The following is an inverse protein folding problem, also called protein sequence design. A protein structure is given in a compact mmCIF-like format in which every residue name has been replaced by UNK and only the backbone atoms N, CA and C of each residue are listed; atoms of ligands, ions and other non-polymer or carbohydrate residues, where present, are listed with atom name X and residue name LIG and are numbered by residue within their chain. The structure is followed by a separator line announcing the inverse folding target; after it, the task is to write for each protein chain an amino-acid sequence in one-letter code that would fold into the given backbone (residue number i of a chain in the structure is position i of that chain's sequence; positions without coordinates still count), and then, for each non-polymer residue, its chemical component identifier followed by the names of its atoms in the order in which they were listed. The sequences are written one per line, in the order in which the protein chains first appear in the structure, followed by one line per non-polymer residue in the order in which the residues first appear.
data_IF_459814622106
#
_entry.id   IF_459814622106
#
_cell.length_a   1.000
_cell.length_b   1.000
_cell.length_c   1.000
_cell.angle_alpha   90.00
_cell.angle_beta   90.00
_cell.angle_gamma   90.00
#
_symmetry.space_group_name_H-M   'P 1'
#
loop_
_entity.id
_entity.type
_entity.pdbx_description
1 polymer ?
#
# COMPACT_ATOMS: atom_id res chain seq x y z
N UNK A 1 13.08 -25.78 0.53
CA UNK A 1 13.43 -25.05 0.84
C UNK A 1 13.44 -23.74 0.82
N UNK A 2 12.31 -22.94 0.81
CA UNK A 2 12.62 -21.15 0.80
C UNK A 2 11.83 -20.60 2.01
N UNK A 3 12.91 -20.36 3.12
CA UNK A 3 12.21 -19.31 3.82
C UNK A 3 11.28 -18.32 3.21
N UNK A 4 10.13 -17.87 3.61
CA UNK A 4 9.73 -16.45 3.41
C UNK A 4 9.93 -16.06 4.61
N UNK A 5 11.63 -15.27 5.10
CA UNK A 5 11.53 -14.42 5.74
C UNK A 5 10.69 -13.29 5.43
N UNK A 6 10.31 -13.13 6.35
CA UNK A 6 9.15 -12.04 6.85
C UNK A 6 10.23 -11.06 6.62
N UNK A 7 10.90 -10.21 5.85
CA UNK A 7 11.92 -9.06 5.66
C UNK A 7 11.34 -7.84 6.70
N UNK A 8 11.77 -7.89 8.09
CA UNK A 8 11.39 -6.98 8.94
C UNK A 8 12.86 -5.80 8.24
N UNK A 9 12.37 -5.34 7.35
CA UNK A 9 12.87 -4.03 6.82
C UNK A 9 12.62 -3.29 8.44
N UNK A 10 14.18 -3.65 8.71
CA UNK A 10 14.18 -2.31 10.12
C UNK A 10 14.51 -0.62 9.20
N UNK A 11 13.59 -0.14 10.40
CA UNK A 11 13.63 1.33 9.74
C UNK A 11 14.96 1.89 10.15
N UNK A 12 15.75 2.72 9.50
CA UNK A 12 16.80 3.03 9.84
C UNK A 12 16.38 4.22 10.75
N UNK A 13 17.35 4.24 11.77
CA UNK A 13 17.90 5.76 12.60
C UNK A 13 17.69 6.89 12.55
N UNK A 14 18.16 7.52 10.81
CA UNK A 14 17.69 8.82 10.60
C UNK A 14 16.03 8.44 10.13
N UNK A 15 15.32 7.53 9.84
CA UNK A 15 13.85 7.88 9.53
C UNK A 15 13.12 7.97 11.25
N UNK A 16 13.40 7.42 12.20
CA UNK A 16 12.98 7.44 13.48
C UNK A 16 13.26 8.71 13.84
N UNK A 17 14.52 9.39 13.86
CA UNK A 17 14.87 10.78 14.37
C UNK A 17 13.95 11.85 13.70
N UNK A 18 13.74 11.43 12.15
CA UNK A 18 13.03 12.16 11.70
C UNK A 18 11.60 12.25 11.92
N UNK A 19 11.02 11.15 11.92
CA UNK A 19 9.65 11.19 12.39
C UNK A 19 9.23 11.66 13.62
N UNK A 20 10.49 11.63 14.96
CA UNK A 20 10.20 12.10 16.28
C UNK A 20 10.04 13.76 16.22
N UNK A 21 10.52 14.54 15.11
CA UNK A 21 10.74 15.77 14.62
C UNK A 21 9.14 16.40 14.15
N UNK A 22 8.78 15.39 13.59
CA UNK A 22 7.48 15.46 12.89
C UNK A 22 6.46 15.26 13.89
N UNK A 23 6.53 14.35 15.02
CA UNK A 23 5.34 14.49 15.88
C UNK A 23 5.54 15.17 17.24
N UNK A 24 7.03 15.97 17.21
CA UNK A 24 7.02 16.89 18.15
C UNK A 24 6.38 18.60 17.22
N UNK A 25 6.05 18.18 15.81
CA UNK A 25 6.02 19.45 15.11
C UNK A 25 6.47 20.41 14.92
N UNK A 26 8.15 20.28 14.63
CA UNK A 26 8.89 20.90 14.07
C UNK A 26 8.87 20.84 12.96
N UNK A 27 8.98 20.01 12.10
CA UNK A 27 8.82 19.34 10.91
C UNK A 27 7.06 18.82 10.17
N UNK A 28 7.08 19.34 9.11
CA UNK A 28 5.91 18.77 8.17
C UNK A 28 6.34 17.62 7.51
N UNK A 29 5.20 16.53 7.36
CA UNK A 29 5.28 15.27 6.64
C UNK A 29 5.92 15.12 5.81
N UNK A 30 5.82 16.59 4.52
CA UNK A 30 6.62 16.74 3.40
C UNK A 30 8.12 16.53 3.78
N UNK A 31 8.41 17.73 4.35
CA UNK A 31 9.58 18.19 4.88
C UNK A 31 10.50 16.59 5.04
N UNK A 32 9.55 15.89 6.47
CA UNK A 32 9.91 14.20 6.49
C UNK A 32 10.30 13.48 5.52
N UNK A 33 9.04 13.88 4.24
CA UNK A 33 9.67 13.06 2.85
C UNK A 33 11.08 13.59 2.18
N UNK A 34 10.67 14.72 1.69
CA UNK A 34 11.87 15.62 1.28
C UNK A 34 13.42 15.26 1.58
N UNK A 35 13.42 14.79 3.40
CA UNK A 35 14.38 14.68 4.04
C UNK A 35 14.70 13.10 3.57
N UNK A 36 14.12 12.36 4.01
CA UNK A 36 13.90 10.92 3.52
C UNK A 36 14.67 10.52 2.24
N UNK A 37 14.19 11.35 1.00
CA UNK A 37 14.49 11.08 -0.28
C UNK A 37 15.93 11.88 -0.61
N UNK A 38 16.09 12.72 0.39
CA UNK A 38 17.74 13.43 -0.21
C UNK A 38 18.41 12.64 0.59
N UNK A 39 18.27 11.80 2.05
CA UNK A 39 19.43 10.99 2.28
C UNK A 39 20.13 9.88 1.62
N UNK A 40 19.24 9.44 1.02
CA UNK A 40 19.02 8.08 0.36
C UNK A 40 19.83 8.86 -1.30
N UNK A 41 19.52 9.92 -1.57
CA UNK A 41 20.06 10.17 -2.89
C UNK A 41 21.33 10.81 -2.43
N UNK A 42 21.47 11.29 -1.73
CA UNK A 42 23.32 11.72 -1.64
C UNK A 42 24.20 10.65 -0.89
N UNK A 43 23.93 9.62 -0.44
CA UNK A 43 24.55 8.64 -0.53
C UNK A 43 24.89 7.56 -1.46
N UNK A 44 24.92 7.82 -2.63
CA UNK A 44 26.05 7.93 -4.03
C UNK A 44 25.88 6.57 -4.44
N UNK A 45 25.74 5.35 -3.48
CA UNK A 45 26.11 4.37 -4.18
C UNK A 45 25.26 3.28 -3.27
N UNK A 46 24.07 2.24 -3.74
CA UNK A 46 23.79 1.55 -3.66
C UNK A 46 24.66 0.29 -3.38
N UNK A 47 25.44 -0.04 -2.42
CA UNK A 47 25.98 -1.14 -2.38
C UNK A 47 25.92 -2.56 -1.93
N UNK A 48 24.69 -2.37 -0.92
CA UNK A 48 24.74 -3.68 -0.56
C UNK A 48 22.53 -4.09 -0.14
N UNK A 49 22.49 -5.00 -0.48
CA UNK A 49 21.29 -5.65 -0.37
C UNK A 49 20.63 -6.01 0.81
N UNK A 50 21.03 -5.66 1.81
CA UNK A 50 20.53 -5.23 2.39
C UNK A 50 20.29 -3.43 3.13
N UNK A 51 20.75 -2.60 2.62
CA UNK A 51 20.30 -1.63 2.52
C UNK A 51 19.32 -1.27 1.17
N UNK A 52 18.99 -1.78 0.57
CA UNK A 52 18.02 -1.48 -0.37
C UNK A 52 16.62 -1.55 0.52
N UNK A 53 16.41 -2.97 1.26
CA UNK A 53 15.53 -3.22 1.92
C UNK A 53 14.82 -1.56 2.67
N UNK A 54 16.14 -1.14 3.62
CA UNK A 54 15.89 -0.23 4.87
C UNK A 54 15.16 0.82 3.41
N UNK A 55 16.04 1.57 2.56
CA UNK A 55 16.01 2.69 1.76
C UNK A 55 14.20 2.27 1.40
N UNK A 56 13.57 1.07 0.38
CA UNK A 56 12.72 1.21 0.47
C UNK A 56 11.34 0.99 2.07
N UNK A 57 12.15 0.45 3.37
CA UNK A 57 11.18 1.07 4.11
C UNK A 57 10.86 2.42 4.17
N UNK A 58 11.61 3.15 4.86
CA UNK A 58 11.78 4.51 5.39
C UNK A 58 11.01 5.17 4.02
N UNK A 59 11.47 5.48 2.83
CA UNK A 59 10.56 5.93 1.57
C UNK A 59 9.17 5.67 1.45
N UNK A 60 8.99 4.07 1.77
CA UNK A 60 7.18 4.16 1.70
C UNK A 60 6.39 4.46 2.88
N UNK A 61 7.47 4.53 4.43
CA UNK A 61 6.64 4.88 5.27
C UNK A 61 6.20 6.21 5.69
N UNK A 62 7.21 6.94 5.07
CA UNK A 62 7.19 8.37 5.16
C UNK A 62 6.07 9.05 3.79
N UNK A 63 5.77 7.92 2.84
CA UNK A 63 4.87 8.46 2.04
C UNK A 63 3.65 7.99 2.17
N UNK A 64 2.85 6.65 2.72
CA UNK A 64 1.93 6.57 3.77
C UNK A 64 1.67 7.32 4.45
N UNK A 65 2.16 8.04 4.81
CA UNK A 65 1.64 9.26 6.19
C UNK A 65 1.44 10.19 5.54
N UNK A 66 2.42 11.00 4.62
CA UNK A 66 1.91 12.01 3.45
C UNK A 66 0.01 11.39 2.59
N UNK A 67 0.28 10.67 2.25
CA UNK A 67 -0.89 9.93 1.39
C UNK A 67 -1.96 10.12 2.24
N UNK A 68 -1.69 9.39 3.75
CA UNK A 68 -2.86 9.30 4.48
C UNK A 68 -3.21 10.67 5.48
N UNK A 69 -2.50 11.19 5.69
CA UNK A 69 -2.69 12.73 6.06
C UNK A 69 -3.33 14.25 5.00
N UNK A 70 -3.43 13.79 3.91
CA UNK A 70 -4.65 14.27 2.21
C UNK A 70 -6.18 14.09 2.97
N UNK A 71 -6.31 15.07 2.17
CA UNK A 71 -7.93 15.00 2.35
C UNK A 71 -8.58 14.54 1.03
N UNK A 72 -7.61 14.82 0.18
CA UNK A 72 -8.19 14.24 -1.38
C UNK A 72 -8.04 13.11 -1.33
N UNK A 73 -9.28 12.08 -2.02
CA UNK A 73 -9.56 11.03 -2.10
C UNK A 73 -10.55 10.88 -3.26
N UNK A 74 -10.46 9.77 -4.16
CA UNK A 74 -11.33 9.71 -5.55
C UNK A 74 -11.16 8.03 -5.61
N UNK A 75 -12.51 7.90 -5.54
CA UNK A 75 -13.13 6.24 -5.43
C UNK A 75 -12.83 5.34 -7.17
N UNK A 76 -11.75 5.61 -7.22
CA UNK A 76 -11.55 4.92 -9.10
C UNK A 76 -10.33 4.40 -8.79
N UNK A 77 -10.26 3.03 -10.06
CA UNK A 77 -9.15 2.62 -10.24
C UNK A 77 -7.89 2.75 -10.23
N UNK A 78 -7.93 4.62 -11.00
CA UNK A 78 -7.00 5.07 -11.46
C UNK A 78 -5.98 6.12 -10.47
N UNK A 79 -6.83 6.00 -8.96
CA UNK A 79 -6.34 6.79 -7.77
C UNK A 79 -5.85 5.66 -7.24
N UNK A 80 -6.38 3.94 -6.75
CA UNK A 80 -5.35 3.31 -6.41
C UNK A 80 -4.13 2.95 -7.37
N UNK A 81 -3.82 3.02 -8.36
CA UNK A 81 -2.87 2.89 -9.44
C UNK A 81 -2.10 4.34 -9.40
N UNK A 82 -2.53 5.47 -9.01
CA UNK A 82 -1.66 6.92 -8.34
C UNK A 82 -0.73 6.44 -7.15
N UNK A 83 -2.39 5.65 -6.20
CA UNK A 83 -1.15 5.70 -4.71
C UNK A 83 -0.34 4.40 -4.76
N UNK A 84 -0.02 3.49 -5.83
CA UNK A 84 1.15 2.36 -6.15
C UNK A 84 1.85 3.23 -7.08
N UNK A 85 1.92 4.21 -7.61
CA UNK A 85 2.58 5.10 -8.09
C UNK A 85 3.47 5.85 -7.28
N UNK A 86 2.66 6.63 -6.17
CA UNK A 86 3.31 7.12 -4.96
C UNK A 86 4.12 6.49 -3.96
N UNK A 87 3.99 5.59 -3.76
CA UNK A 87 4.80 5.02 -2.92
C UNK A 87 6.23 4.58 -3.31
N UNK A 88 6.04 4.03 -4.52
CA UNK A 88 7.37 3.55 -4.84
C UNK A 88 7.58 3.78 -6.08
N UNK A 89 7.44 5.61 -6.06
CA UNK A 89 8.72 6.27 -6.83
C UNK A 89 9.97 6.36 -6.91
N UNK A 90 10.90 5.66 -8.00
CA UNK A 90 12.09 5.76 -7.05
C UNK A 90 12.64 5.04 -6.64
N UNK A 91 11.62 3.79 -6.48
CA UNK A 91 11.80 2.22 -5.97
C UNK A 91 11.30 1.39 -6.74
N UNK A 92 10.73 1.19 -7.12
CA UNK A 92 10.26 0.02 -8.48
C UNK A 92 10.48 1.19 -9.58
N UNK A 93 11.21 0.51 -10.74
CA UNK A 93 11.13 0.67 -12.00
C UNK A 93 9.48 0.85 -12.55
N UNK A 94 8.45 0.50 -11.98
CA UNK A 94 7.56 -0.26 -12.70
C UNK A 94 6.05 0.74 -12.04
N UNK A 95 6.69 1.03 -10.96
CA UNK A 95 6.03 2.06 -9.93
C UNK A 95 4.47 2.72 -11.18
N UNK A 96 3.37 2.41 -10.34
CA UNK A 96 1.83 2.91 -10.98
C UNK A 96 1.67 2.41 -12.03
N UNK A 97 2.46 1.13 -12.88
CA UNK A 97 2.38 0.21 -13.76
C UNK A 97 1.38 -1.04 -13.88
N UNK A 98 0.47 -1.13 -14.05
CA UNK A 98 -0.24 -2.47 -14.11
C UNK A 98 0.63 -3.44 -14.47
N UNK A 99 1.02 -4.74 -13.91
CA UNK A 99 1.71 -5.91 -14.57
C UNK A 99 1.19 -6.32 -15.71
N UNK A 100 2.05 -6.98 -16.93
CA UNK A 100 1.70 -7.23 -18.09
C UNK A 100 2.55 -8.88 -18.36
N UNK A 101 2.59 -9.88 -17.08
CA UNK A 101 2.44 -10.84 -17.33
C UNK A 101 1.51 -11.74 -16.31
N UNK A 102 1.28 -12.81 -15.90
CA UNK A 102 0.60 -13.74 -15.03
C UNK A 102 1.63 -14.06 -13.77
N UNK A 103 0.93 -13.76 -12.51
CA UNK A 103 1.80 -14.14 -11.65
C UNK A 103 1.03 -14.99 -10.46
N UNK A 104 2.28 -16.21 -10.23
CA UNK A 104 1.27 -17.01 -9.18
C UNK A 104 2.44 -16.63 -7.62
N UNK A 105 1.64 -16.97 -6.26
CA UNK A 105 2.42 -17.06 -4.92
C UNK A 105 2.36 -18.69 -4.56
N UNK A 106 2.71 -19.39 -4.43
CA UNK A 106 3.08 -20.25 -3.10
C UNK A 106 2.75 -19.82 -1.69
N UNK A 107 1.36 -19.79 -1.26
CA UNK A 107 1.58 -19.24 0.63
C UNK A 107 1.14 -20.34 1.36
N UNK A 108 2.01 -20.29 2.29
CA UNK A 108 2.15 -21.11 3.05
C UNK A 108 0.47 -21.69 3.94
N UNK A 109 -0.55 -20.88 4.01
CA UNK A 109 -1.66 -20.56 4.36
C UNK A 109 -2.31 -21.59 3.67
N UNK A 110 -1.96 -22.04 2.73
CA UNK A 110 -2.85 -22.67 1.97
C UNK A 110 -2.51 -24.52 1.42
N UNK A 111 -1.42 -24.84 2.58
CA UNK A 111 -0.64 -25.73 2.86
C UNK A 111 0.17 -26.01 1.65
N UNK A 112 0.65 -25.08 1.16
CA UNK A 112 1.92 -24.98 -0.39
C UNK A 112 1.01 -24.86 -1.83
N UNK A 113 -0.31 -24.77 -1.50
CA UNK A 113 -0.63 -24.17 -2.49
C UNK A 113 -0.75 -22.91 -3.73
N UNK A 114 -1.01 -22.82 -4.26
CA UNK A 114 -0.85 -21.39 -5.32
C UNK A 114 -2.25 -20.92 -5.53
N UNK A 115 -1.94 -19.42 -5.12
CA UNK A 115 -2.66 -18.59 -5.38
C UNK A 115 -2.83 -18.02 -6.98
N UNK A 116 -3.98 -18.25 -7.37
CA UNK A 116 -4.03 -17.91 -8.34
C UNK A 116 -4.61 -16.55 -8.46
N UNK A 117 -4.26 -15.30 -9.22
CA UNK A 117 -4.57 -14.23 -9.33
C UNK A 117 -5.34 -14.03 -10.73
N UNK A 118 -6.23 -12.74 -10.61
CA UNK A 118 -6.58 -12.47 -11.94
C UNK A 118 -5.60 -12.40 -13.81
N UNK A 119 -6.16 -13.03 -14.64
CA UNK A 119 -4.87 -12.77 -15.91
C UNK A 119 -4.78 -11.48 -15.92
N UNK A 120 -3.54 -10.99 -16.51
CA UNK A 120 -2.88 -9.83 -16.46
C UNK A 120 -3.62 -8.86 -17.30
N UNK A 121 -3.89 -9.29 -18.89
CA UNK A 121 -5.14 -8.63 -19.51
C UNK A 121 -6.60 -8.53 -19.07
N UNK A 122 -6.81 -8.87 -17.67
CA UNK A 122 -8.49 -8.61 -17.60
C UNK A 122 -7.89 -7.89 -16.36
N UNK A 123 -6.83 -7.37 -15.62
CA UNK A 123 -6.75 -6.43 -14.60
C UNK A 123 -7.86 -5.36 -14.54
N UNK A 124 -7.63 -4.42 -15.73
CA UNK A 124 -8.15 -3.29 -15.97
C UNK A 124 -9.46 -3.55 -16.04
N UNK A 125 -10.15 -4.23 -16.72
CA UNK A 125 -11.89 -4.65 -17.08
C UNK A 125 -11.80 -5.40 -14.94
N UNK A 126 -11.86 -5.82 -14.47
CA UNK A 126 -11.91 -6.92 -13.47
C UNK A 126 -12.26 -5.18 -12.44
N UNK A 127 -11.03 -4.24 -12.49
CA UNK A 127 -10.93 -3.17 -11.50
C UNK A 127 -12.34 -2.55 -11.60
N UNK A 128 -12.08 -2.16 -13.06
CA UNK A 128 -13.25 -1.13 -13.33
C UNK A 128 -14.28 -1.85 -13.05
N UNK A 129 -14.74 -2.99 -13.22
CA UNK A 129 -15.84 -3.95 -12.77
C UNK A 129 -16.25 -4.18 -11.13
N UNK A 130 -15.23 -4.28 -10.22
CA UNK A 130 -15.53 -4.37 -9.00
C UNK A 130 -15.77 -3.29 -8.06
N UNK A 131 -14.79 -2.13 -9.04
CA UNK A 131 -15.65 -0.13 -8.29
C UNK A 131 -16.35 0.37 -8.65
N UNK A 132 -16.77 -0.14 -9.99
CA UNK A 132 -18.66 0.01 -10.25
C UNK A 132 -19.48 -0.63 -9.29
N UNK A 133 -19.59 -1.86 -8.53
CA UNK A 133 -20.19 -2.57 -8.13
C UNK A 133 -20.47 -1.96 -6.60
N UNK A 134 -19.48 -1.60 -6.29
CA UNK A 134 -19.11 -0.83 -4.66
C UNK A 134 -19.59 0.75 -5.13
N UNK A 135 -19.17 0.97 -5.81
CA UNK A 135 -19.71 2.62 -5.71
C UNK A 135 -21.20 2.45 -5.78
N UNK A 136 -21.89 1.32 -6.66
CA UNK A 136 -23.57 1.50 -6.40
C UNK A 136 -24.08 0.82 -4.83
N UNK A 137 -23.39 0.65 -4.56
CA UNK A 137 -23.63 -0.30 -3.53
C UNK A 137 -24.63 1.17 -1.93
N UNK A 138 -25.64 0.70 -1.51
CA UNK A 138 -26.33 1.98 -0.68
C UNK A 138 -26.00 1.20 0.86
N UNK A 139 -25.14 1.48 1.18
CA UNK A 139 -24.45 1.74 2.62
C UNK A 139 -25.89 2.39 3.72
N UNK A 140 -26.06 2.96 3.26
CA UNK A 140 -27.01 3.60 4.51
C UNK A 140 -28.16 2.74 4.81
N UNK A 141 -28.55 2.02 4.09
CA UNK A 141 -29.45 0.76 4.14
C UNK A 141 -29.18 -0.38 4.78
N UNK A 142 -27.82 -0.58 5.26
CA UNK A 142 -27.56 -1.66 5.76
C UNK A 142 -27.14 -1.51 7.01
N UNK A 143 -27.13 -2.67 7.92
CA UNK A 143 -26.47 -2.63 9.44
C UNK A 143 -24.73 -2.70 9.04
N UNK A 144 -24.11 -2.07 10.02
CA UNK A 144 -23.21 -2.18 10.52
C UNK A 144 -22.20 -3.56 10.01
N UNK A 145 -22.67 -4.87 10.15
CA UNK A 145 -22.18 -6.38 9.82
C UNK A 145 -22.01 -6.34 8.19
N UNK A 146 -23.28 -5.51 8.33
CA UNK A 146 -23.42 -5.76 6.60
C UNK A 146 -22.72 -4.51 5.57
N UNK A 147 -22.45 -3.83 6.29
CA UNK A 147 -21.25 -2.81 5.65
C UNK A 147 -19.74 -3.49 5.89
N UNK A 148 -19.45 -4.25 6.83
CA UNK A 148 -18.43 -4.72 7.06
C UNK A 148 -17.85 -5.61 6.38
N UNK A 149 -18.68 -6.54 6.15
CA UNK A 149 -18.52 -7.64 5.07
C UNK A 149 -18.70 -7.20 3.78
N UNK A 150 -19.61 -5.82 3.57
CA UNK A 150 -19.28 -5.47 1.69
C UNK A 150 -18.13 -5.08 1.67
N UNK A 151 -17.43 -4.08 2.51
CA UNK A 151 -16.09 -3.43 2.19
C UNK A 151 -15.03 -4.62 2.35
N UNK A 152 -15.23 -5.82 3.27
CA UNK A 152 -14.36 -7.01 3.58
C UNK A 152 -14.51 -7.34 1.92
N UNK A 153 -15.46 -7.64 1.34
CA UNK A 153 -15.40 -8.52 0.34
C UNK A 153 -14.66 -7.78 -0.77
N UNK A 154 -15.02 -6.18 -0.89
CA UNK A 154 -14.48 -5.33 -1.94
C UNK A 154 -12.90 -5.67 -2.02
N UNK A 155 -12.39 -5.14 -0.71
CA UNK A 155 -11.15 -4.99 -0.33
C UNK A 155 -9.88 -6.39 -0.86
N UNK A 156 -10.56 -7.37 -0.31
CA UNK A 156 -10.12 -8.85 -0.91
C UNK A 156 -10.52 -8.83 -2.38
N UNK A 157 -11.32 -8.89 -3.00
CA UNK A 157 -11.17 -7.91 -4.24
C UNK A 157 -10.54 -7.66 -5.08
N UNK A 158 -10.11 -6.39 -4.97
CA UNK A 158 -8.75 -5.95 -5.21
C UNK A 158 -7.17 -6.53 -4.81
N UNK A 159 -7.29 -7.30 -3.60
CA UNK A 159 -6.39 -8.23 -3.19
C UNK A 159 -6.00 -9.04 -4.08
N UNK A 160 -7.12 -10.00 -4.61
CA UNK A 160 -7.13 -10.97 -5.37
C UNK A 160 -7.22 -10.46 -6.70
N UNK A 161 -7.16 -9.50 -7.21
CA UNK A 161 -6.84 -9.09 -8.87
C UNK A 161 -5.54 -8.65 -8.54
N UNK A 162 -4.42 -8.50 -7.66
CA UNK A 162 -3.07 -7.96 -7.79
C UNK A 162 -2.58 -7.68 -8.43
N UNK A 163 -2.89 -6.17 -9.00
CA UNK A 163 -3.00 -5.37 -10.29
C UNK A 163 -1.19 -5.16 -10.62
N UNK A 164 -0.51 -5.33 -9.25
CA UNK A 164 0.91 -4.95 -10.09
C UNK A 164 1.98 -5.78 -9.42
N UNK A 165 3.11 -5.71 -10.41
CA UNK A 165 4.39 -6.30 -9.99
C UNK A 165 4.66 -6.95 -8.34
N UNK A 166 4.59 -5.87 -7.63
CA UNK A 166 4.84 -6.12 -6.45
C UNK A 166 4.34 -4.48 -5.48
N UNK A 167 4.41 -4.46 -4.30
CA UNK A 167 3.62 -3.57 -3.24
C UNK A 167 1.90 -3.52 -3.24
N UNK A 168 1.17 -4.68 -3.77
CA UNK A 168 0.03 -4.95 -3.96
C UNK A 168 -0.36 -4.76 -2.74
N UNK A 169 0.00 -5.14 -1.47
CA UNK A 169 -0.44 -5.59 -0.25
C UNK A 169 -0.80 -3.60 0.54
N UNK A 170 0.80 -3.38 0.69
CA UNK A 170 0.86 -1.64 0.99
C UNK A 170 -0.45 -0.59 0.39
N UNK A 171 -0.22 -0.39 -1.11
CA UNK A 171 -1.21 -0.43 -1.95
C UNK A 171 -2.87 -0.75 -1.30
N UNK A 172 -3.03 -1.56 -1.18
CA UNK A 172 -4.39 -1.83 -0.90
C UNK A 172 -4.91 -1.68 0.33
N UNK A 173 -3.96 -1.54 1.27
CA UNK A 173 -3.93 -1.22 2.81
C UNK A 173 -4.12 0.29 2.40
N UNK A 174 -3.32 1.35 1.99
CA UNK A 174 -3.29 2.85 1.98
C UNK A 174 -4.65 3.12 1.76
N UNK A 175 -5.30 2.48 0.18
CA UNK A 175 -6.28 2.80 -0.18
C UNK A 175 -7.45 2.52 0.63
N UNK A 176 -7.67 1.55 0.96
CA UNK A 176 -8.61 0.82 2.23
C UNK A 176 -8.87 2.22 3.20
N UNK A 177 -7.60 2.41 3.71
CA UNK A 177 -7.82 3.38 4.63
C UNK A 177 -8.17 4.70 4.03
N UNK A 178 -7.54 5.39 3.24
CA UNK A 178 -8.42 6.50 2.76
C UNK A 178 -9.91 6.04 2.08
N UNK A 179 -10.59 4.97 1.56
CA UNK A 179 -11.68 5.03 1.61
C UNK A 179 -12.40 4.74 2.92
N UNK A 180 -11.74 4.29 4.29
CA UNK A 180 -12.74 4.12 5.34
C UNK A 180 -12.56 5.37 6.09
N UNK A 181 -11.93 6.23 5.75
CA UNK A 181 -12.24 7.94 5.96
C UNK A 181 -13.28 8.57 5.31
N UNK A 182 -13.44 8.40 4.23
CA UNK A 182 -14.83 8.71 3.99
C UNK A 182 -15.85 8.57 4.44
N UNK A 183 -16.12 7.40 5.25
CA UNK A 183 -17.19 6.98 5.84
C UNK A 183 -17.11 7.53 7.59
N UNK A 184 -16.07 8.27 7.61
CA UNK A 184 -15.75 8.58 9.45
C UNK A 184 -15.03 7.98 9.81
N UNK A 185 -14.50 7.03 9.63
CA UNK A 185 -13.77 6.22 10.39
C UNK A 185 -11.90 6.83 10.37
N UNK A 186 -11.62 6.82 12.20
CA UNK A 186 -10.55 7.01 12.16
C UNK A 186 -9.79 5.64 12.11
N UNK A 187 -9.11 5.22 11.38
CA UNK A 187 -8.12 4.08 11.46
C UNK A 187 -7.18 5.14 12.54
N UNK A 188 -6.63 3.27 12.99
CA UNK A 188 -5.53 3.56 13.93
C UNK A 188 -4.19 2.41 14.11
N UNK A 189 -2.91 1.95 14.36
CA UNK A 189 -2.46 1.06 14.07
C UNK A 189 -1.93 0.08 15.23
N UNK A 190 -3.20 0.03 16.55
CA UNK A 190 -2.85 0.13 17.59
C UNK A 190 -3.12 -1.85 17.37
N UNK A 191 -3.96 -2.09 16.87
CA UNK A 191 -3.96 -3.25 16.60
C UNK A 191 -2.59 -4.26 15.97
N UNK A 192 -1.97 -3.71 15.46
CA UNK A 192 -0.44 -3.93 15.07
C UNK A 192 0.45 -4.27 15.96
N UNK A 193 0.26 -3.13 17.02
CA UNK A 193 1.86 -3.04 17.55
C UNK A 193 2.18 -4.48 18.56
N UNK A 194 0.83 -5.84 18.56
CA UNK A 194 1.62 -6.93 18.95
C UNK A 194 2.33 -7.93 18.26
#
# INVERSE_FOLDING_TARGET
FGDSVLYKADSSEYLIKTAEQHIEGDITITEVKDLIDSYYESKGVRLDVEHEGTEEADKVAARITEILSEKSFSFTPDFLIRIHQRLFCGVYGHAGQIRQRNISKKEWILDGDTVTYSGYDMIRQTLDYDFSQEKGTDYPSMSADQAIKRICKFVSGIWQIHPFAEGNTRTTAVFTMKYLQTFGFKPDNTIFRD
#
